data_IF_737787456499
#
_entry.id   IF_737787456499
#
_cell.length_a   1.000
_cell.length_b   1.000
_cell.length_c   1.000
_cell.angle_alpha   90.00
_cell.angle_beta   90.00
_cell.angle_gamma   90.00
#
_symmetry.space_group_name_H-M   'P 1'
#
loop_
_entity.id
_entity.type
_entity.pdbx_description
1 polymer ?
#
# COMPACT_ATOMS: atom_id res chain seq x y z
N UNK A 1 -3.30 12.66 -21.31
CA UNK A 1 -2.49 12.90 -20.51
C UNK A 1 -2.22 11.17 -20.00
N UNK A 2 -0.54 11.11 -20.11
CA UNK A 2 -0.05 10.18 -19.21
C UNK A 2 -0.37 9.97 -17.84
N UNK A 3 -1.17 8.82 -17.84
CA UNK A 3 -0.91 8.82 -15.81
C UNK A 3 0.13 8.38 -15.41
N UNK A 4 0.63 8.94 -13.85
CA UNK A 4 1.44 8.57 -13.24
C UNK A 4 1.34 7.47 -11.77
N UNK A 5 1.56 6.70 -11.81
CA UNK A 5 0.82 6.16 -10.43
C UNK A 5 2.17 5.83 -9.39
N UNK A 6 2.18 6.41 -8.59
CA UNK A 6 2.91 6.23 -7.13
C UNK A 6 2.46 4.60 -6.37
N UNK A 7 3.36 3.95 -6.41
CA UNK A 7 3.35 2.47 -5.79
C UNK A 7 4.30 2.62 -4.55
N UNK A 8 3.54 2.40 -3.39
CA UNK A 8 4.59 2.35 -2.62
C UNK A 8 4.74 0.81 -1.60
N UNK A 9 6.06 0.58 -1.12
CA UNK A 9 6.36 -1.16 -0.48
C UNK A 9 6.15 -1.65 -2.06
N UNK A 10 6.85 -1.41 -3.22
CA UNK A 10 6.81 -1.99 -4.30
C UNK A 10 7.67 -3.27 -3.91
N UNK A 11 9.04 -3.25 -3.86
CA UNK A 11 9.87 -4.21 -3.62
C UNK A 11 9.04 -5.79 -2.88
N UNK A 12 8.19 -4.98 -2.06
CA UNK A 12 7.87 -6.12 -0.90
C UNK A 12 7.06 -7.12 -1.63
N UNK A 13 6.83 -8.18 -1.04
CA UNK A 13 6.18 -9.64 -1.81
C UNK A 13 4.99 -8.97 -2.75
N UNK A 14 3.78 -8.65 -2.14
CA UNK A 14 2.45 -8.38 -2.70
C UNK A 14 3.08 -6.84 -3.41
N UNK A 15 3.82 -5.76 -3.14
CA UNK A 15 3.88 -5.10 -4.26
C UNK A 15 4.30 -5.04 -5.39
N UNK A 16 5.36 -6.20 -5.37
CA UNK A 16 6.12 -6.39 -6.52
C UNK A 16 5.24 -6.96 -8.00
N UNK A 17 4.17 -7.72 -7.21
CA UNK A 17 3.41 -8.22 -8.57
C UNK A 17 1.95 -7.22 -8.38
N UNK A 18 2.28 -6.54 -7.94
CA UNK A 18 1.10 -5.08 -7.82
C UNK A 18 1.87 -4.29 -9.14
N UNK A 19 3.13 -3.99 -8.83
CA UNK A 19 4.13 -3.00 -9.46
C UNK A 19 4.50 -3.87 -11.38
N UNK A 20 4.84 -5.03 -11.21
CA UNK A 20 4.64 -5.79 -12.43
C UNK A 20 3.72 -5.59 -13.63
N UNK A 21 1.97 -5.86 -12.70
CA UNK A 21 0.88 -5.81 -13.72
C UNK A 21 0.70 -4.63 -14.10
N UNK A 22 0.89 -3.36 -13.01
CA UNK A 22 0.83 -2.22 -13.53
C UNK A 22 1.60 -1.90 -15.07
N UNK A 23 3.36 -1.95 -14.84
CA UNK A 23 4.05 -1.70 -15.63
C UNK A 23 3.03 -2.64 -17.71
N UNK A 24 3.21 -3.73 -17.18
CA UNK A 24 2.57 -4.65 -17.96
C UNK A 24 1.63 -4.44 -19.20
N UNK A 25 0.67 -3.96 -17.96
CA UNK A 25 -1.11 -3.95 -18.30
C UNK A 25 -0.82 -2.38 -18.84
N UNK A 26 -0.32 -1.62 -18.40
CA UNK A 26 -1.07 -0.31 -18.53
C UNK A 26 0.52 0.29 -18.92
N UNK A 27 0.93 0.24 -20.85
CA UNK A 27 2.53 0.52 -20.88
C UNK A 27 2.49 2.30 -21.27
N UNK A 28 1.29 3.07 -21.47
CA UNK A 28 1.00 4.15 -21.80
C UNK A 28 1.11 4.98 -20.11
N UNK A 29 1.05 4.60 -18.49
CA UNK A 29 1.24 5.03 -17.59
C UNK A 29 2.62 4.79 -17.26
N UNK A 30 3.21 5.73 -16.09
CA UNK A 30 4.29 6.03 -15.71
C UNK A 30 4.12 5.27 -13.99
N UNK A 31 4.94 4.62 -14.10
CA UNK A 31 4.97 3.82 -12.91
C UNK A 31 6.02 4.05 -12.23
N UNK A 32 5.99 4.59 -10.86
CA UNK A 32 7.01 4.98 -10.22
C UNK A 32 6.62 4.33 -9.05
N UNK A 33 7.40 3.39 -8.57
CA UNK A 33 7.87 2.39 -7.38
C UNK A 33 8.82 2.93 -5.94
N UNK A 34 8.34 3.36 -5.17
CA UNK A 34 9.22 3.76 -3.84
C UNK A 34 8.76 2.95 -2.99
N UNK A 35 10.34 2.73 -2.08
CA UNK A 35 10.59 1.73 -1.36
C UNK A 35 11.49 2.12 -0.48
N UNK A 36 11.84 1.84 0.40
CA UNK A 36 12.56 1.44 1.85
C UNK A 36 13.86 1.06 1.58
N UNK A 37 13.77 -0.29 1.02
CA UNK A 37 14.61 -1.48 1.01
C UNK A 37 14.69 -1.57 2.41
N UNK A 38 13.59 -1.89 3.62
CA UNK A 38 13.98 -2.72 4.84
C UNK A 38 14.11 -4.15 4.41
N UNK A 39 13.88 -4.94 5.59
CA UNK A 39 14.08 -6.24 5.52
C UNK A 39 13.13 -6.95 4.67
N UNK A 40 11.71 -6.71 4.25
CA UNK A 40 11.06 -6.86 3.44
C UNK A 40 11.10 -6.86 1.84
N UNK A 41 11.68 -5.22 1.68
CA UNK A 41 12.54 -5.18 0.44
C UNK A 41 13.38 -5.71 -0.58
N UNK A 42 13.02 -6.25 -1.63
CA UNK A 42 14.40 -6.55 -2.68
C UNK A 42 13.86 -6.26 -3.83
N UNK A 43 15.24 -6.05 -4.63
CA UNK A 43 15.01 -5.14 -5.95
C UNK A 43 14.90 -6.54 -6.89
N UNK A 44 15.34 -7.80 -6.52
CA UNK A 44 15.46 -9.08 -7.23
C UNK A 44 14.04 -9.25 -7.75
N UNK A 45 13.31 -9.18 -6.99
CA UNK A 45 11.89 -9.00 -7.31
C UNK A 45 11.12 -8.46 -8.45
N UNK A 46 11.78 -7.39 -9.12
CA UNK A 46 11.35 -6.50 -10.12
C UNK A 46 12.43 -6.57 -11.57
N UNK A 47 13.40 -7.80 -11.24
CA UNK A 47 14.85 -7.66 -12.22
C UNK A 47 14.19 -7.94 -13.70
N UNK A 48 12.33 -8.32 -13.93
CA UNK A 48 12.28 -8.68 -15.04
C UNK A 48 11.50 -7.58 -15.73
N UNK A 49 11.08 -6.07 -14.54
CA UNK A 49 10.71 -5.30 -15.36
C UNK A 49 11.88 -4.14 -15.42
N UNK A 50 12.81 -4.04 -14.86
CA UNK A 50 13.98 -2.94 -14.60
C UNK A 50 14.03 -1.94 -15.68
N UNK A 51 14.14 -2.56 -16.84
CA UNK A 51 14.40 -1.86 -18.37
C UNK A 51 13.43 -1.46 -18.68
N UNK A 52 12.10 -1.36 -18.03
CA UNK A 52 11.11 -1.13 -18.77
C UNK A 52 11.04 0.36 -18.75
N UNK A 53 10.63 1.06 -19.77
CA UNK A 53 10.36 2.62 -20.36
C UNK A 53 9.74 3.09 -19.53
N UNK A 54 8.64 2.61 -18.89
CA UNK A 54 7.59 3.05 -17.91
C UNK A 54 7.29 3.01 -16.41
N UNK A 55 8.60 1.92 -16.41
CA UNK A 55 8.60 2.08 -14.87
C UNK A 55 10.39 2.96 -14.26
N UNK A 56 9.89 3.38 -13.12
CA UNK A 56 10.68 3.98 -12.75
C UNK A 56 10.68 3.93 -11.19
N UNK A 57 11.98 3.38 -10.32
CA UNK A 57 12.64 2.96 -9.09
C UNK A 57 13.00 4.35 -7.95
N UNK A 58 12.36 4.47 -6.79
CA UNK A 58 12.60 5.65 -6.39
C UNK A 58 12.77 4.74 -4.91
N UNK A 59 14.08 5.42 -3.95
CA UNK A 59 14.46 4.85 -2.84
C UNK A 59 13.67 6.10 -2.04
N UNK A 60 13.39 5.56 -0.94
CA UNK A 60 12.40 6.73 0.44
C UNK A 60 11.41 5.90 0.85
N UNK A 61 11.52 6.75 2.22
CA UNK A 61 10.67 6.25 3.63
C UNK A 61 9.27 7.44 3.18
N UNK A 62 8.18 6.82 3.91
CA UNK A 62 6.63 6.99 3.60
C UNK A 62 6.98 8.17 4.38
N UNK A 63 7.46 8.06 5.58
CA UNK A 63 7.85 8.68 6.29
C UNK A 63 8.16 10.25 6.32
N UNK A 64 8.72 10.34 5.18
CA UNK A 64 9.59 11.75 4.31
C UNK A 64 8.86 12.71 3.95
N UNK A 65 7.79 13.52 4.73
CA UNK A 65 6.92 14.48 4.33
C UNK A 65 7.27 15.12 2.74
N UNK A 66 8.78 15.82 3.13
CA UNK A 66 9.19 16.47 1.63
C UNK A 66 9.71 15.75 0.54
N UNK A 67 9.72 14.72 1.10
CA UNK A 67 10.65 13.60 0.27
C UNK A 67 9.03 13.10 -0.70
N UNK A 68 8.26 12.92 -0.10
CA UNK A 68 6.84 12.49 -0.98
C UNK A 68 6.18 13.80 -1.80
N UNK A 69 6.39 14.84 -1.11
CA UNK A 69 6.21 16.20 -1.84
C UNK A 69 6.77 16.80 -3.00
N UNK A 70 8.52 16.13 -2.75
CA UNK A 70 8.81 16.43 -4.30
C UNK A 70 8.49 15.45 -4.79
N UNK A 71 8.41 14.23 -5.16
CA UNK A 71 7.69 13.10 -5.91
C UNK A 71 6.68 13.53 -6.63
N UNK A 72 5.67 13.80 -5.86
CA UNK A 72 4.22 14.22 -6.14
C UNK A 72 4.79 15.30 -7.32
N UNK A 73 5.49 16.51 -7.09
CA UNK A 73 5.52 17.15 -8.42
C UNK A 73 6.27 16.96 -9.26
N UNK A 74 7.40 16.07 -9.21
CA UNK A 74 8.83 15.92 -10.24
C UNK A 74 8.11 14.50 -10.91
N UNK A 75 7.39 13.97 -10.53
CA UNK A 75 6.43 12.87 -11.31
C UNK A 75 4.87 13.21 -11.70
N UNK A 76 4.62 14.43 -11.44
CA UNK A 76 3.40 14.82 -11.53
C UNK A 76 1.61 13.37 -11.71
N UNK A 77 2.07 12.87 -10.12
CA UNK A 77 1.18 11.91 -9.57
C UNK A 77 0.10 11.86 -9.76
N UNK A 78 -0.48 11.31 -10.53
CA UNK A 78 -2.15 11.25 -10.63
C UNK A 78 -2.88 10.36 -9.69
N UNK A 79 -2.42 9.23 -9.46
CA UNK A 79 -2.97 8.06 -8.99
C UNK A 79 -1.88 7.78 -7.65
N UNK A 80 -2.19 7.17 -6.34
CA UNK A 80 -1.45 6.32 -5.39
C UNK A 80 -1.96 5.23 -5.24
N UNK A 81 -1.43 3.98 -5.22
CA UNK A 81 -1.49 2.80 -4.39
C UNK A 81 -0.28 2.11 -3.64
N UNK A 82 -0.98 2.34 -2.06
CA UNK A 82 -0.49 2.20 -0.80
C UNK A 82 -0.11 0.80 0.11
N UNK A 83 0.87 0.26 -0.45
CA UNK A 83 1.21 -0.58 0.23
C UNK A 83 2.49 -1.00 1.08
N UNK A 84 3.29 0.22 1.52
CA UNK A 84 4.04 -0.02 2.29
C UNK A 84 3.37 0.07 3.73
N UNK A 85 3.98 -1.01 4.18
CA UNK A 85 3.86 -0.62 5.63
C UNK A 85 4.73 -2.01 6.42
N UNK A 86 4.68 -1.75 7.76
CA UNK A 86 5.14 -2.67 8.82
C UNK A 86 3.97 -3.69 9.06
N UNK A 87 3.95 -5.22 8.62
CA UNK A 87 3.23 -5.86 8.64
C UNK A 87 3.74 -7.57 9.77
N UNK A 88 4.75 -6.88 10.34
CA UNK A 88 5.33 -8.78 11.01
C UNK A 88 4.60 -8.71 12.49
N UNK A 89 4.21 -9.33 12.85
CA UNK A 89 3.62 -9.45 14.34
C UNK A 89 4.10 -9.12 15.27
N UNK A 90 5.01 -10.06 15.54
CA UNK A 90 6.15 -10.49 15.86
C UNK A 90 7.21 -9.02 16.27
N UNK A 91 7.18 -8.36 15.26
CA UNK A 91 8.02 -6.98 15.79
C UNK A 91 7.09 -6.06 16.04
N UNK A 92 5.69 -6.19 15.45
CA UNK A 92 5.04 -5.10 16.49
C UNK A 92 4.86 -5.35 18.06
N UNK A 93 5.23 -6.37 18.32
CA UNK A 93 5.23 -6.54 20.00
C UNK A 93 6.61 -6.15 20.54
N UNK A 94 7.52 -6.25 19.89
CA UNK A 94 8.93 -6.02 20.37
C UNK A 94 9.56 -4.34 19.66
N UNK A 95 8.51 -3.88 18.74
CA UNK A 95 8.78 -2.49 18.42
C UNK A 95 7.46 -1.55 17.71
N UNK A 96 6.57 -1.13 18.54
CA UNK A 96 5.48 -0.89 18.20
C UNK A 96 5.37 0.60 17.42
N UNK A 97 6.87 0.93 17.78
CA UNK A 97 6.70 2.47 17.34
C UNK A 97 7.04 2.57 16.40
N UNK A 98 7.87 1.40 15.52
CA UNK A 98 8.17 1.88 14.07
C UNK A 98 7.29 1.66 13.09
N UNK A 99 6.05 0.63 13.88
CA UNK A 99 4.82 0.03 13.23
C UNK A 99 4.07 1.59 13.21
N UNK A 100 3.68 2.07 14.44
CA UNK A 100 2.91 3.28 14.37
C UNK A 100 3.57 4.30 13.34
N UNK A 101 4.93 4.55 13.47
CA UNK A 101 5.59 5.56 12.65
C UNK A 101 5.36 5.57 11.33
N UNK A 102 5.38 4.31 10.62
CA UNK A 102 5.32 3.31 9.03
C UNK A 102 3.67 3.35 8.90
N UNK A 103 3.20 2.84 9.84
CA UNK A 103 1.41 2.39 9.09
C UNK A 103 0.67 3.67 9.65
N UNK A 104 0.83 4.74 10.07
CA UNK A 104 0.28 5.96 11.06
C UNK A 104 0.80 6.89 10.08
N UNK A 105 2.20 7.54 10.64
CA UNK A 105 2.90 8.71 9.71
C UNK A 105 2.77 8.23 8.91
N UNK A 106 3.76 7.33 8.10
CA UNK A 106 3.78 7.29 6.82
C UNK A 106 2.51 7.30 5.72
N UNK A 107 1.42 7.13 6.44
CA UNK A 107 0.17 7.27 5.05
C UNK A 107 -0.37 8.02 5.23
N UNK A 108 -0.65 9.15 6.94
CA UNK A 108 -0.81 10.51 7.01
C UNK A 108 0.49 11.63 5.85
N UNK A 109 1.44 11.17 6.35
CA UNK A 109 2.51 12.08 5.41
C UNK A 109 2.20 12.12 3.95
N UNK A 110 1.70 10.93 3.35
CA UNK A 110 1.63 10.13 1.41
C UNK A 110 0.38 11.10 1.76
N UNK A 111 -0.97 11.06 2.24
CA UNK A 111 -2.04 11.65 2.20
C UNK A 111 -1.98 13.19 2.19
N UNK A 112 -1.66 13.52 2.96
CA UNK A 112 -0.89 15.29 2.67
C UNK A 112 -0.23 15.38 1.77
N UNK A 113 0.56 14.78 1.20
CA UNK A 113 1.02 15.12 -0.06
C UNK A 113 0.25 15.36 -1.04
N UNK A 114 -0.74 14.10 -1.36
CA UNK A 114 -1.41 14.29 -2.12
C UNK A 114 -2.79 15.23 -2.15
N UNK A 115 -3.27 15.44 -1.13
CA UNK A 115 -4.08 16.78 -0.79
C UNK A 115 -3.15 17.77 -1.20
N UNK A 116 -2.27 18.34 -0.53
CA UNK A 116 -1.60 19.50 -1.13
C UNK A 116 -1.36 19.94 -2.84
N UNK A 117 -0.73 18.63 -3.38
CA UNK A 117 -0.51 18.55 -4.82
C UNK A 117 -1.69 18.67 -6.04
N UNK A 118 -2.69 17.63 -5.01
CA UNK A 118 -4.35 17.51 -5.89
C UNK A 118 -5.43 18.43 -6.01
N UNK A 119 -4.78 19.86 -4.93
CA UNK A 119 -5.67 20.65 -4.55
C UNK A 119 -6.13 21.35 -5.49
N UNK A 120 -7.49 21.65 -5.65
CA UNK A 120 -8.52 22.15 -6.64
C UNK A 120 -7.97 21.47 -8.14
N UNK A 121 -7.80 20.61 -7.81
CA UNK A 121 -7.69 18.95 -9.16
C UNK A 121 -8.34 17.77 -8.79
N UNK A 122 -9.18 17.39 -8.08
CA UNK A 122 -9.08 15.79 -7.82
C UNK A 122 -9.93 15.65 -8.70
N UNK A 123 -10.75 15.98 -9.92
CA UNK A 123 -10.93 14.67 -10.93
C UNK A 123 -10.11 13.68 -11.44
N UNK A 124 -10.47 12.64 -11.53
CA UNK A 124 -9.21 11.63 -12.29
C UNK A 124 -8.71 11.07 -11.05
N UNK A 125 -8.20 11.38 -9.92
CA UNK A 125 -7.37 11.63 -9.12
C UNK A 125 -7.79 10.58 -7.96
N UNK A 126 -6.40 9.12 -7.83
CA UNK A 126 -7.23 7.81 -6.89
C UNK A 126 -6.03 7.69 -5.52
N UNK A 127 -6.55 7.70 -4.36
CA UNK A 127 -5.77 7.32 -3.59
C UNK A 127 -6.08 6.10 -2.83
N UNK A 128 -5.42 4.61 -3.02
CA UNK A 128 -5.94 3.74 -2.87
C UNK A 128 -5.45 2.92 -2.24
N UNK A 129 -5.36 2.87 -0.66
CA UNK A 129 -5.18 2.72 0.54
C UNK A 129 -5.37 0.64 0.80
N UNK A 130 -4.51 0.22 0.41
CA UNK A 130 -4.14 -1.36 1.02
C UNK A 130 -3.67 -1.77 2.51
N UNK A 131 -5.28 -1.46 2.66
CA UNK A 131 -5.32 -2.02 4.56
C UNK A 131 -5.79 -3.82 4.64
N UNK A 132 -5.69 -4.14 6.03
CA UNK A 132 -5.57 -5.16 6.37
C UNK A 132 -7.12 -5.75 6.91
N UNK A 133 -7.49 -6.70 7.07
CA UNK A 133 -8.75 -7.49 6.99
C UNK A 133 -8.63 -6.87 9.20
N UNK A 134 -7.92 -7.55 9.69
CA UNK A 134 -8.04 -6.70 11.47
C UNK A 134 -7.90 -5.37 12.24
N UNK A 135 -8.66 -4.19 10.94
CA UNK A 135 -9.10 -3.09 11.14
C UNK A 135 -10.71 -4.09 11.29
N UNK A 136 -11.73 -5.10 11.21
CA UNK A 136 -12.92 -5.06 11.19
C UNK A 136 -12.58 -5.71 12.74
N UNK A 137 -11.44 -5.64 13.48
CA UNK A 137 -11.66 -6.54 14.74
C UNK A 137 -11.16 -8.05 14.72
N UNK A 138 -11.25 -8.85 16.33
CA UNK A 138 -11.64 -10.15 15.85
C UNK A 138 -12.48 -11.13 15.25
N UNK A 139 -12.60 -12.07 15.04
CA UNK A 139 -13.62 -13.04 14.73
C UNK A 139 -13.70 -13.61 16.34
N UNK A 140 -15.48 -13.89 16.03
CA UNK A 140 -15.31 -14.57 17.31
C UNK A 140 -15.17 -16.24 17.37
N UNK A 141 -14.32 -16.58 18.37
CA UNK A 141 -13.55 -17.87 18.66
C UNK A 141 -15.25 -18.63 18.77
N UNK A 142 -15.42 -19.29 17.87
CA UNK A 142 -16.37 -20.45 18.43
C UNK A 142 -16.13 -20.94 19.23
N UNK A 143 -17.82 -20.74 20.07
CA UNK A 143 -18.16 -21.57 21.30
C UNK A 143 -17.60 -22.86 21.18
N UNK A 144 -16.32 -23.56 22.20
CA UNK A 144 -16.89 -25.51 22.40
C UNK A 144 -18.08 -25.74 22.30
N UNK A 145 -19.20 -24.88 22.88
CA UNK A 145 -20.55 -25.57 22.30
C UNK A 145 -21.73 -25.07 21.78
N UNK A 146 -20.55 -24.70 20.40
CA UNK A 146 -21.37 -24.94 19.43
C UNK A 146 -22.57 -24.10 18.66
N UNK A 147 -22.64 -22.65 19.47
CA UNK A 147 -24.01 -21.80 18.97
C UNK A 147 -23.64 -21.43 17.35
N UNK A 148 -25.10 -21.78 16.20
CA UNK A 148 -24.53 -21.46 15.35
C UNK A 148 -25.13 -19.95 14.94
N UNK A 149 -24.09 -18.99 14.46
CA UNK A 149 -23.92 -17.69 14.38
C UNK A 149 -23.06 -17.45 12.88
N UNK A 150 -23.41 -17.18 11.77
CA UNK A 150 -22.75 -16.85 10.53
C UNK A 150 -21.27 -18.02 10.35
N UNK A 151 -21.89 -19.23 9.89
CA UNK A 151 -21.01 -19.82 9.39
C UNK A 151 -20.77 -19.92 7.93
N UNK A 152 -20.16 -19.68 7.46
CA UNK A 152 -19.69 -19.71 6.27
C UNK A 152 -19.54 -20.80 5.61
N UNK A 153 -19.85 -21.58 4.51
CA UNK A 153 -19.61 -22.80 3.73
C UNK A 153 -18.60 -24.04 4.23
N UNK A 154 -17.75 -23.56 5.12
CA UNK A 154 -16.93 -24.04 5.52
C UNK A 154 -17.06 -24.10 7.44
N UNK A 155 -17.65 -23.78 7.86
CA UNK A 155 -18.07 -23.56 9.23
C UNK A 155 -17.60 -22.11 9.96
N UNK A 156 -17.03 -21.55 9.24
CA UNK A 156 -15.71 -19.97 9.41
C UNK A 156 -16.51 -18.89 9.29
N UNK A 157 -16.34 -18.06 10.50
CA UNK A 157 -16.65 -16.72 10.05
C UNK A 157 -15.45 -15.86 9.32
N UNK A 158 -16.15 -14.93 7.96
CA UNK A 158 -15.69 -14.48 7.62
C UNK A 158 -15.81 -12.92 7.63
N UNK A 159 -14.90 -11.88 7.82
CA UNK A 159 -15.27 -10.37 7.08
C UNK A 159 -15.98 -10.10 5.63
N UNK A 160 -16.90 -9.30 5.65
CA UNK A 160 -17.33 -8.89 4.48
C UNK A 160 -17.54 -7.72 4.23
N UNK A 161 -17.68 -6.68 3.31
CA UNK A 161 -17.39 -5.27 2.98
C UNK A 161 -18.68 -4.64 3.57
N UNK A 162 -19.61 -5.43 4.31
CA UNK A 162 -20.52 -5.12 5.43
C UNK A 162 -20.19 -4.83 6.66
N UNK A 163 -19.55 -5.99 6.72
CA UNK A 163 -18.89 -5.80 8.65
C UNK A 163 -18.39 -4.85 9.14
N UNK A 164 -18.80 -4.36 10.18
CA UNK A 164 -18.58 -2.82 11.15
C UNK A 164 -17.29 -2.61 11.76
N UNK A 165 -16.63 -1.82 11.13
CA UNK A 165 -15.35 -1.38 11.54
C UNK A 165 -15.26 -1.15 13.50
#
# INVERSE_FOLDING_TARGET
MKRTILITGGAGFIGSHVVRLFVRKYPDYRIVNLDKLTYAGNLENLRDIECEPNYRFERGDVCDFERMRSLFRAYDVTGVIHLAAESHVDRSIRDPFTFARTNVMGTLALLEAAREYWDGKWEGRLFYHISTDEVYGALALTDPAGGPQGRGPYGEEFFTERTRY
#
